data_IF_189758236072
#
_entry.id   IF_189758236072
#
_cell.length_a   1.000
_cell.length_b   1.000
_cell.length_c   1.000
_cell.angle_alpha   90.00
_cell.angle_beta   90.00
_cell.angle_gamma   90.00
#
_symmetry.space_group_name_H-M   'P 1'
#
loop_
_entity.id
_entity.type
_entity.pdbx_description
1 polymer ?
#
# COMPACT_ATOMS: atom_id res chain seq x y z
N UNK A 1 -3.57 -12.17 23.36
CA UNK A 1 -3.71 -10.23 23.20
C UNK A 1 -2.44 -9.87 24.18
N UNK A 2 -2.38 -10.33 25.36
CA UNK A 2 -1.61 -9.86 26.49
C UNK A 2 0.07 -10.01 25.91
N UNK A 3 0.43 -11.09 25.46
CA UNK A 3 1.90 -11.82 24.52
C UNK A 3 2.30 -10.54 23.78
N UNK A 4 1.42 -10.04 22.63
CA UNK A 4 1.83 -8.95 21.62
C UNK A 4 2.02 -7.73 22.31
N UNK A 5 1.50 -7.19 23.46
CA UNK A 5 1.56 -6.28 23.95
C UNK A 5 3.15 -6.11 24.69
N UNK A 6 3.25 -7.30 25.18
CA UNK A 6 4.50 -7.48 25.79
C UNK A 6 5.59 -7.48 25.10
N UNK A 7 5.95 -8.17 23.99
CA UNK A 7 6.65 -8.05 22.49
C UNK A 7 6.69 -6.56 22.11
N UNK A 8 5.86 -5.86 22.14
CA UNK A 8 7.10 -4.51 21.67
C UNK A 8 7.21 -3.89 22.64
N UNK A 9 7.19 -3.90 23.79
CA UNK A 9 7.83 -3.58 24.88
C UNK A 9 9.81 -3.98 24.96
N UNK A 10 9.80 -5.31 24.38
CA UNK A 10 10.92 -6.10 24.53
C UNK A 10 12.09 -5.16 23.27
N UNK A 11 13.24 -5.32 24.33
CA UNK A 11 14.65 -4.86 23.22
C UNK A 11 14.61 -5.03 21.80
N UNK A 12 14.48 -6.62 21.50
CA UNK A 12 13.97 -7.20 20.31
C UNK A 12 13.33 -6.36 19.20
N UNK A 13 12.20 -5.79 19.66
CA UNK A 13 11.08 -4.95 19.13
C UNK A 13 11.38 -3.85 18.94
N UNK A 14 12.00 -3.29 19.87
CA UNK A 14 13.01 -2.00 19.64
C UNK A 14 14.05 -1.65 18.93
N UNK A 15 14.95 -2.60 18.67
CA UNK A 15 16.15 -2.96 18.15
C UNK A 15 15.50 -3.02 16.96
N UNK A 16 14.15 -3.01 16.21
CA UNK A 16 13.90 -2.99 14.62
C UNK A 16 13.92 -4.65 14.40
N UNK A 17 12.63 -4.36 13.56
CA UNK A 17 12.60 -6.21 13.08
C UNK A 17 13.87 -6.20 11.77
N UNK A 18 13.78 -7.40 11.81
CA UNK A 18 14.96 -7.80 10.48
C UNK A 18 13.72 -7.54 9.11
N UNK A 19 14.44 -7.26 8.25
CA UNK A 19 12.96 -6.94 6.59
C UNK A 19 13.20 -8.62 6.22
N UNK A 20 12.20 -9.32 5.67
CA UNK A 20 12.27 -9.69 5.06
C UNK A 20 13.30 -10.11 3.06
N UNK A 21 13.62 -10.82 3.30
CA UNK A 21 15.25 -10.87 1.93
C UNK A 21 14.05 -9.99 0.97
N UNK A 22 14.42 -9.30 -0.14
CA UNK A 22 13.88 -8.63 -1.40
C UNK A 22 13.34 -7.72 -1.01
N UNK A 23 12.23 -7.25 0.37
CA UNK A 23 11.61 -6.73 1.03
C UNK A 23 11.73 -5.53 0.34
N UNK A 24 12.53 -4.54 0.86
CA UNK A 24 12.93 -3.60 0.54
C UNK A 24 13.57 -3.22 -1.10
N UNK A 25 13.80 -3.70 -1.53
CA UNK A 25 14.26 -3.69 -2.79
C UNK A 25 12.96 -3.79 -3.95
N UNK A 26 11.87 -4.50 -3.94
CA UNK A 26 11.19 -5.10 -4.79
C UNK A 26 9.98 -3.86 -4.27
N UNK A 27 9.56 -3.47 -3.05
CA UNK A 27 8.87 -2.79 -2.53
C UNK A 27 9.26 -1.42 -3.50
N UNK A 28 10.22 -0.90 -3.92
CA UNK A 28 10.96 0.09 -4.63
C UNK A 28 11.10 -0.26 -5.66
N UNK A 29 10.84 -1.66 -6.02
CA UNK A 29 10.91 -1.29 -7.69
C UNK A 29 9.53 -1.24 -8.14
N UNK A 30 8.77 -1.74 -7.53
CA UNK A 30 7.13 -1.51 -7.55
C UNK A 30 6.38 -0.01 -7.65
N UNK A 31 7.20 0.76 -6.61
CA UNK A 31 6.75 2.17 -6.51
C UNK A 31 7.63 2.75 -7.14
N UNK A 32 8.26 2.75 -8.66
CA UNK A 32 8.69 3.13 -10.05
C UNK A 32 7.31 3.18 -11.12
N UNK A 33 6.25 2.21 -10.97
CA UNK A 33 4.95 2.24 -11.69
C UNK A 33 4.03 2.02 -11.20
N UNK A 34 3.50 1.82 -9.48
CA UNK A 34 2.55 1.65 -8.85
C UNK A 34 2.31 2.80 -7.83
N UNK A 35 1.44 3.00 -7.00
CA UNK A 35 1.13 3.98 -6.03
C UNK A 35 1.37 2.58 -5.04
N UNK A 36 2.28 2.94 -4.09
CA UNK A 36 2.50 2.00 -2.94
C UNK A 36 2.24 2.29 -1.57
N UNK A 37 0.70 1.84 -0.74
CA UNK A 37 0.43 2.24 0.33
C UNK A 37 1.07 0.88 1.84
N UNK A 38 1.26 1.50 2.73
CA UNK A 38 1.52 0.32 3.89
C UNK A 38 -0.09 0.10 4.53
N UNK A 39 -0.49 -1.36 4.76
CA UNK A 39 -2.07 -1.61 5.17
C UNK A 39 -1.11 -2.28 6.43
N UNK A 40 -1.62 -1.88 7.68
CA UNK A 40 -1.30 -2.83 8.71
C UNK A 40 -2.19 -2.79 10.08
N UNK A 41 -2.04 -4.35 10.59
CA UNK A 41 -3.11 -4.71 11.50
C UNK A 41 -2.33 -4.68 12.68
N UNK A 42 -1.11 -3.76 12.90
CA UNK A 42 -0.88 -3.14 14.21
C UNK A 42 -1.77 -1.99 14.80
N UNK A 43 -1.21 -2.05 16.41
CA UNK A 43 -1.87 -1.19 17.20
C UNK A 43 -1.79 -0.04 16.88
N UNK A 44 -2.88 0.97 17.55
CA UNK A 44 -2.64 2.14 17.55
C UNK A 44 -1.30 2.72 18.42
N UNK A 45 -0.84 2.06 20.01
CA UNK A 45 -0.25 1.96 20.76
C UNK A 45 1.40 2.55 19.44
N UNK A 46 1.54 1.61 19.23
CA UNK A 46 2.97 1.79 18.64
C UNK A 46 2.80 2.16 16.69
N UNK A 47 2.32 3.32 16.85
CA UNK A 47 2.13 4.18 15.43
C UNK A 47 3.35 4.29 15.46
N UNK A 48 3.96 5.21 15.75
CA UNK A 48 5.24 6.26 15.93
C UNK A 48 6.49 5.13 15.67
N UNK A 49 6.80 4.08 16.53
CA UNK A 49 7.70 3.22 15.85
C UNK A 49 7.67 2.79 14.60
N UNK A 50 6.07 2.69 14.74
CA UNK A 50 5.92 1.70 13.06
C UNK A 50 6.12 2.29 11.83
N UNK A 51 6.01 3.86 11.94
CA UNK A 51 6.56 5.01 11.27
C UNK A 51 7.68 5.27 11.02
N UNK A 52 8.41 5.27 11.80
CA UNK A 52 10.01 5.01 11.96
C UNK A 52 10.16 4.54 11.25
N UNK A 53 10.04 3.10 11.64
CA UNK A 53 10.97 2.01 11.51
C UNK A 53 10.52 1.54 9.31
N UNK A 54 9.27 2.31 9.26
CA UNK A 54 8.75 2.49 7.60
C UNK A 54 9.49 3.16 7.01
N UNK A 55 9.61 4.46 7.48
CA UNK A 55 10.40 5.56 6.91
C UNK A 55 12.06 5.17 6.96
N UNK A 56 12.66 4.62 7.95
CA UNK A 56 13.72 4.41 7.57
C UNK A 56 14.17 2.99 6.86
N UNK A 57 13.41 2.17 6.44
CA UNK A 57 13.64 1.22 5.58
C UNK A 57 13.14 1.19 4.31
N UNK A 58 12.01 1.62 4.09
CA UNK A 58 11.54 1.63 3.17
C UNK A 58 11.50 3.39 2.50
N UNK A 59 11.80 4.38 3.19
CA UNK A 59 11.41 5.65 2.41
C UNK A 59 10.14 6.43 2.56
N UNK A 60 9.14 5.44 2.47
CA UNK A 60 7.61 5.42 2.69
C UNK A 60 7.51 6.34 4.04
N UNK A 61 6.17 7.79 4.12
CA UNK A 61 6.04 8.66 4.91
C UNK A 61 5.35 8.53 5.30
N UNK A 62 4.28 7.93 6.29
CA UNK A 62 3.66 8.11 7.23
C UNK A 62 2.22 8.11 6.86
N UNK A 63 2.66 9.45 5.80
CA UNK A 63 1.03 9.82 5.10
C UNK A 63 0.69 8.86 4.43
N UNK A 64 1.34 7.72 4.07
CA UNK A 64 0.97 6.62 3.34
C UNK A 64 0.71 4.95 3.97
N UNK A 65 0.76 5.42 5.41
CA UNK A 65 0.97 4.12 6.20
C UNK A 65 -0.46 4.05 7.32
N UNK A 66 -0.96 3.29 6.79
CA UNK A 66 -2.61 3.24 7.53
C UNK A 66 -2.46 1.79 8.56
N UNK A 67 -2.80 2.01 9.72
CA UNK A 67 -3.52 1.53 11.18
C UNK A 67 -4.51 0.82 10.96
N UNK A 68 -4.98 -0.49 10.61
CA UNK A 68 -6.00 -0.75 10.86
C UNK A 68 -6.32 -1.04 12.09
N UNK A 69 -5.47 -1.18 13.23
CA UNK A 69 -5.40 -1.36 14.59
C UNK A 69 -6.24 -3.08 15.20
N UNK A 70 -6.33 -4.02 14.28
CA UNK A 70 -6.83 -5.14 14.61
C UNK A 70 -6.55 -6.21 15.86
N UNK A 71 -5.25 -5.86 16.31
CA UNK A 71 -4.64 -6.00 17.48
C UNK A 71 -4.76 -5.47 18.55
N UNK A 72 -5.65 -4.43 18.62
CA UNK A 72 -5.66 -2.64 19.86
C UNK A 72 -6.52 -3.45 20.99
N UNK A 73 -6.08 -3.07 22.15
CA UNK A 73 -6.83 -3.72 22.93
C UNK A 73 -7.92 -2.55 22.91
N UNK A 74 -7.69 -1.36 22.50
CA UNK A 74 -8.82 -0.14 22.85
C UNK A 74 -8.39 0.85 21.34
N UNK A 75 -9.90 1.69 20.54
CA UNK A 75 -9.60 2.31 19.88
C UNK A 75 -10.65 1.34 18.64
N UNK A 76 -10.66 2.29 17.26
CA UNK A 76 -11.93 1.96 16.54
C UNK A 76 -10.85 0.62 16.20
N UNK A 77 -11.44 -0.47 15.61
CA UNK A 77 -10.42 -1.40 14.33
C UNK A 77 -11.43 -0.99 12.74
N UNK A 78 -10.30 -1.21 11.81
CA UNK A 78 -11.13 -0.58 10.39
C UNK A 78 -10.46 -2.26 9.33
N UNK A 79 -10.78 -2.68 9.18
CA UNK A 79 -10.98 -3.61 8.06
C UNK A 79 -9.87 -3.47 7.06
N UNK A 80 -8.66 -4.25 6.63
CA UNK A 80 -8.20 -4.15 6.12
C UNK A 80 -7.97 -3.39 4.30
N UNK A 81 -9.65 -4.23 4.09
CA UNK A 81 -10.56 -3.88 2.76
C UNK A 81 -11.19 -2.54 2.78
N UNK A 82 -11.68 -2.18 3.65
CA UNK A 82 -12.10 -0.58 4.00
C UNK A 82 -11.24 0.50 4.06
N UNK A 83 -9.64 0.45 4.64
CA UNK A 83 -8.41 1.48 4.47
C UNK A 83 -8.29 0.96 2.81
N UNK A 84 -7.96 -0.05 2.24
CA UNK A 84 -8.24 -0.15 1.04
C UNK A 84 -8.93 0.45 -0.36
N UNK A 85 -9.93 0.18 0.20
CA UNK A 85 -11.36 0.92 -0.32
C UNK A 85 -10.98 2.08 -0.31
N UNK A 86 -10.58 3.06 0.45
CA UNK A 86 -10.67 4.10 0.91
C UNK A 86 -9.75 5.07 0.23
N UNK A 87 -8.88 4.40 -0.10
CA UNK A 87 -7.32 4.75 -0.53
C UNK A 87 -7.21 4.51 -2.18
N UNK A 88 -8.62 3.76 -2.96
CA UNK A 88 -8.71 3.45 -4.15
C UNK A 88 -7.16 2.62 -4.51
N UNK A 89 -7.20 1.90 -3.70
CA UNK A 89 -6.01 0.49 -4.00
C UNK A 89 -6.90 -0.40 -4.64
N UNK A 90 -5.86 -1.34 -5.75
CA UNK A 90 -6.70 -2.27 -6.62
C UNK A 90 -6.12 -3.74 -6.32
N UNK A 91 -4.85 -3.33 -5.47
CA UNK A 91 -4.38 -5.12 -4.97
C UNK A 91 -4.08 -5.01 -3.56
N UNK A 92 -3.98 -5.78 -2.68
CA UNK A 92 -4.06 -6.41 -1.64
C UNK A 92 -2.37 -7.68 -1.50
N UNK A 93 -1.56 -7.19 -0.80
CA UNK A 93 -0.57 -8.33 -0.58
C UNK A 93 -0.40 -8.05 0.66
N UNK A 94 -0.46 -10.01 1.56
CA UNK A 94 -0.39 -9.92 2.38
C UNK A 94 -0.23 -11.27 2.66
N UNK A 95 0.18 -11.93 3.97
CA UNK A 95 0.76 -13.08 4.39
C UNK A 95 -0.13 -13.23 5.32
N UNK A 96 -1.75 -12.89 5.45
CA UNK A 96 -2.71 -13.79 6.16
C UNK A 96 -3.97 -14.22 5.04
N UNK A 97 -4.15 -15.49 4.51
CA UNK A 97 -5.36 -15.47 3.46
C UNK A 97 -6.45 -15.29 3.80
N UNK A 98 -6.75 -14.67 5.47
CA UNK A 98 -7.87 -14.03 5.50
C UNK A 98 -8.52 -12.66 4.92
N UNK A 99 -7.35 -11.79 4.76
CA UNK A 99 -6.94 -10.74 4.79
C UNK A 99 -7.23 -10.78 3.01
N UNK A 100 -6.42 -11.78 2.19
CA UNK A 100 -6.40 -11.96 1.29
C UNK A 100 -7.99 -11.94 0.54
N UNK A 101 -8.96 -13.22 1.38
CA UNK A 101 -10.36 -13.48 0.99
C UNK A 101 -11.08 -12.29 0.93
N UNK A 102 -10.80 -11.91 2.15
CA UNK A 102 -11.44 -10.14 2.43
C UNK A 102 -11.33 -9.36 1.32
N UNK A 103 -10.13 -9.61 0.83
CA UNK A 103 -9.60 -7.87 -0.16
C UNK A 103 -10.46 -8.80 -1.51
N UNK A 104 -9.99 -10.11 -2.29
CA UNK A 104 -10.89 -10.66 -2.76
C UNK A 104 -12.45 -10.39 -3.51
N UNK A 105 -13.04 -10.24 -2.30
CA UNK A 105 -14.26 -10.35 -2.02
C UNK A 105 -14.69 -8.88 -2.01
N UNK A 106 -13.68 -7.87 -2.23
CA UNK A 106 -14.54 -6.61 -2.22
C UNK A 106 -14.02 -6.50 -3.29
N UNK A 107 -13.77 -7.00 -4.19
CA UNK A 107 -13.14 -6.82 -5.57
C UNK A 107 -11.44 -6.63 -5.87
N UNK A 108 -10.94 -6.45 -4.94
CA UNK A 108 -9.25 -6.50 -4.94
C UNK A 108 -8.83 -7.51 -5.71
N UNK A 109 -7.74 -7.46 -6.62
CA UNK A 109 -6.62 -8.22 -6.34
C UNK A 109 -5.61 -8.83 -5.46
N UNK A 110 -5.49 -9.94 -5.47
CA UNK A 110 -5.15 -10.07 -4.10
C UNK A 110 -3.66 -11.03 -4.16
N UNK A 111 -2.42 -11.48 -3.45
CA UNK A 111 -1.20 -12.05 -3.28
C UNK A 111 -1.01 -12.46 -1.96
N UNK A 112 -1.10 -13.75 -1.86
CA UNK A 112 -0.95 -14.39 -0.51
C UNK A 112 0.69 -14.41 -0.64
N UNK A 113 1.14 -14.11 0.37
CA UNK A 113 2.60 -13.80 0.71
C UNK A 113 3.07 -14.91 1.87
N UNK A 114 3.99 -16.06 1.06
CA UNK A 114 3.81 -16.99 1.83
C UNK A 114 5.60 -17.36 1.84
N UNK A 115 6.50 -16.77 2.12
CA UNK A 115 7.93 -16.94 2.07
C UNK A 115 8.50 -18.48 2.35
N UNK A 116 8.58 -18.87 1.49
CA UNK A 116 9.33 -20.45 0.79
C UNK A 116 8.36 -21.20 1.24
N UNK A 117 6.75 -21.34 1.31
CA UNK A 117 5.64 -21.97 2.01
C UNK A 117 6.36 -22.09 3.74
N UNK A 118 7.17 -21.37 4.50
CA UNK A 118 7.64 -21.66 5.86
C UNK A 118 6.50 -20.73 6.57
N UNK A 119 5.37 -19.89 6.31
CA UNK A 119 4.75 -19.41 6.54
C UNK A 119 3.23 -20.35 7.29
N UNK A 120 3.65 -21.17 8.45
CA UNK A 120 2.35 -22.21 9.06
C UNK A 120 0.99 -21.52 8.97
N UNK A 121 0.84 -20.14 9.09
CA UNK A 121 -0.80 -19.70 9.12
C UNK A 121 -1.07 -19.68 7.83
N UNK A 122 0.05 -19.28 6.66
CA UNK A 122 -0.64 -19.66 5.20
C UNK A 122 -1.63 -20.60 4.79
N UNK A 123 -1.28 -21.73 5.17
CA UNK A 123 -1.81 -23.22 5.17
C UNK A 123 -3.61 -23.68 5.83
N UNK A 124 -4.16 -22.61 6.02
CA UNK A 124 -4.83 -23.04 6.96
C UNK A 124 -6.29 -23.18 6.27
N UNK A 125 -6.58 -24.52 6.02
CA UNK A 125 -7.92 -25.49 5.43
C UNK A 125 -9.26 -25.04 5.60
N UNK A 126 -9.08 -24.26 6.54
CA UNK A 126 -10.40 -23.73 6.86
C UNK A 126 -10.50 -22.39 6.02
N UNK A 127 -9.61 -21.65 5.71
CA UNK A 127 -9.20 -20.39 5.00
C UNK A 127 -8.95 -20.93 3.86
N UNK A 128 -9.51 -21.60 2.82
CA UNK A 128 -8.95 -21.78 1.48
C UNK A 128 -8.77 -20.19 0.89
N UNK A 129 -7.38 -20.39 -0.19
CA UNK A 129 -7.68 -19.62 -0.91
C UNK A 129 -8.67 -18.96 -1.99
N UNK A 130 -9.27 -17.85 -2.36
CA UNK A 130 -10.00 -17.70 -3.43
C UNK A 130 -8.97 -18.24 -4.69
N UNK A 131 -9.61 -18.66 -5.53
CA UNK A 131 -9.16 -19.10 -7.13
C UNK A 131 -9.00 -17.68 -7.90
N UNK A 132 -8.82 -16.82 -7.88
CA UNK A 132 -8.64 -14.97 -8.19
C UNK A 132 -7.03 -14.69 -7.82
N UNK A 133 -6.89 -15.23 -6.32
CA UNK A 133 -5.86 -15.04 -5.63
C UNK A 133 -4.65 -15.58 -6.03
N UNK A 134 -3.43 -15.14 -5.85
CA UNK A 134 -1.91 -16.07 -6.72
C UNK A 134 -1.51 -15.85 -5.16
N UNK A 135 -0.38 -17.15 -4.93
CA UNK A 135 0.74 -17.36 -4.11
C UNK A 135 1.98 -16.96 -4.33
N UNK A 136 2.51 -15.94 -3.49
CA UNK A 136 4.15 -15.45 -3.85
C UNK A 136 4.99 -15.64 -2.59
N UNK A 137 6.04 -16.51 -2.99
CA UNK A 137 7.06 -17.18 -2.31
C UNK A 137 8.07 -16.46 -1.65
N UNK A 138 8.81 -15.09 -2.79
CA UNK A 138 9.65 -14.51 -2.74
C UNK A 138 8.88 -12.94 -3.05
N UNK A 139 9.84 -11.60 -3.01
CA UNK A 139 9.51 -10.76 -3.39
C UNK A 139 9.56 -10.41 -4.93
N UNK A 140 10.38 -11.22 -5.65
CA UNK A 140 10.67 -11.44 -6.79
C UNK A 140 9.17 -12.14 -7.53
N UNK A 141 8.77 -12.87 -7.05
CA UNK A 141 7.34 -13.73 -7.24
C UNK A 141 5.99 -12.37 -7.50
N UNK A 142 6.17 -11.49 -6.10
CA UNK A 142 5.37 -10.44 -5.64
C UNK A 142 5.65 -9.18 -6.91
N UNK A 143 6.60 -9.20 -7.10
CA UNK A 143 7.39 -7.97 -8.40
C UNK A 143 6.56 -8.36 -9.52
N UNK A 144 6.42 -9.47 -10.02
CA UNK A 144 6.00 -10.19 -11.25
C UNK A 144 4.44 -10.39 -11.24
N UNK A 145 3.92 -10.72 -10.28
CA UNK A 145 2.67 -10.58 -9.96
C UNK A 145 2.01 -9.44 -10.03
N UNK A 146 2.51 -8.41 -9.30
CA UNK A 146 1.88 -6.83 -9.11
C UNK A 146 2.50 -6.29 -11.26
N UNK A 147 2.95 -6.57 -11.57
CA UNK A 147 3.69 -5.86 -13.26
C UNK A 147 2.18 -6.77 -13.73
N UNK A 148 1.66 -7.72 -13.62
CA UNK A 148 0.11 -8.71 -14.43
C UNK A 148 -0.95 -7.92 -13.72
N UNK A 149 -0.72 -7.73 -12.72
CA UNK A 149 -2.22 -7.42 -12.35
C UNK A 149 -2.58 -6.23 -11.79
N UNK A 150 -1.30 -5.26 -12.32
CA UNK A 150 -1.90 -3.69 -12.02
C UNK A 150 -1.58 -3.42 -13.44
N UNK A 151 -2.18 -2.28 -14.05
CA UNK A 151 -2.12 -2.08 -15.68
C UNK A 151 -1.06 -0.69 -15.11
N UNK A 152 0.12 -0.76 -16.39
CA UNK A 152 1.16 -0.26 -16.20
C UNK A 152 0.60 1.58 -16.55
N UNK A 153 0.70 2.48 -15.72
CA UNK A 153 0.39 4.09 -16.00
C UNK A 153 1.11 3.67 -17.40
N UNK A 154 0.01 4.09 -18.48
CA UNK A 154 0.44 4.64 -19.67
C UNK A 154 0.63 6.28 -19.46
N UNK A 155 1.91 6.68 -18.82
CA UNK A 155 2.12 8.23 -19.37
C UNK A 155 2.25 8.47 -20.81
N UNK A 156 0.92 9.11 -21.06
CA UNK A 156 0.91 9.64 -22.53
C UNK A 156 1.29 10.99 -21.89
N UNK A 157 2.49 11.06 -22.57
CA UNK A 157 3.11 12.71 -22.58
C UNK A 157 2.29 13.32 -23.52
N UNK A 158 1.64 14.73 -23.03
CA UNK A 158 0.93 14.83 -23.98
C UNK A 158 2.03 15.39 -25.32
N UNK A 159 1.11 15.07 -26.51
CA UNK A 159 2.13 15.46 -27.81
C UNK A 159 2.21 17.13 -27.77
N UNK A 160 2.99 17.28 -28.16
CA UNK A 160 3.33 19.08 -28.39
C UNK A 160 2.52 19.41 -29.60
N UNK A 161 1.54 20.07 -29.80
CA UNK A 161 1.07 20.63 -30.81
C UNK A 161 1.28 21.61 -30.92
N UNK A 162 2.07 22.23 -31.52
CA UNK A 162 2.31 23.97 -31.49
C UNK A 162 1.53 24.36 -32.36
N UNK A 163 0.57 25.48 -31.75
CA UNK A 163 -0.16 26.53 -32.97
C UNK A 163 0.69 27.26 -33.93
N UNK A 164 0.69 27.48 -34.91
CA UNK A 164 0.71 28.34 -36.47
C UNK A 164 0.95 29.31 -35.54
N UNK A 165 1.76 30.55 -35.45
CA UNK A 165 1.34 32.44 -35.60
C UNK A 165 0.43 32.59 -36.58
N UNK A 166 -0.54 33.99 -35.76
CA UNK A 166 -1.23 34.40 -37.32
C UNK A 166 -1.19 35.35 -36.45
N UNK A 167 -1.25 36.59 -36.84
CA UNK A 167 -1.03 38.15 -36.28
C UNK A 167 -2.51 38.88 -36.63
N UNK A 168 -3.05 39.11 -35.52
CA UNK A 168 -4.24 40.66 -35.56
C UNK A 168 -4.45 41.37 -33.90
N UNK A 169 -4.27 42.41 -34.21
CA UNK A 169 -4.28 43.63 -33.17
C UNK A 169 -5.74 43.73 -33.21
N UNK A 170 -6.48 43.78 -32.24
CA UNK A 170 -6.87 45.80 -31.43
C UNK A 170 -8.02 45.47 -30.67
N UNK A 171 -7.74 46.09 -29.87
CA UNK A 171 -8.48 47.34 -28.66
C UNK A 171 -9.61 46.20 -27.51
N UNK A 172 -9.00 46.58 -25.76
CA UNK A 172 -9.81 47.42 -25.29
C UNK A 172 -10.90 47.21 -24.48
N UNK A 173 -10.79 46.82 -22.89
CA UNK A 173 -11.44 47.60 -21.94
C UNK A 173 -11.73 46.22 -20.72
N UNK A 174 -11.13 46.29 -19.37
CA UNK A 174 -11.43 46.06 -18.16
C UNK A 174 -12.37 45.75 -17.76
N UNK A 175 -12.24 45.77 -16.04
CA UNK A 175 -12.94 45.04 -14.59
C UNK A 175 -13.46 43.74 -14.94
N UNK A 176 -12.69 43.09 -13.47
CA UNK A 176 -13.18 42.16 -12.69
C UNK A 176 -12.81 41.40 -12.18
N UNK A 177 -12.38 41.59 -10.64
CA UNK A 177 -11.59 40.97 -9.39
C UNK A 177 -12.46 39.25 -9.59
N UNK A 178 -11.16 37.98 -8.83
CA UNK A 178 -11.65 37.07 -8.38
C UNK A 178 -10.89 36.11 -8.42
N UNK A 179 -9.88 36.23 -7.30
CA UNK A 179 -9.11 34.81 -6.76
C UNK A 179 -9.49 33.60 -6.20
N UNK A 180 -9.87 32.76 -6.36
CA UNK A 180 -9.44 31.61 -5.10
C UNK A 180 -9.08 30.39 -5.84
N UNK A 181 -8.18 30.07 -5.77
CA UNK A 181 -6.98 28.62 -5.65
C UNK A 181 -6.83 28.08 -4.43
N UNK A 182 -8.02 26.91 -3.42
CA UNK A 182 -7.09 26.23 -2.74
C UNK A 182 -6.77 25.05 -3.11
N UNK A 183 -5.50 25.48 -2.30
CA UNK A 183 -4.90 23.99 -2.39
C UNK A 183 -4.79 22.87 -1.33
#
# INVERSE_FOLDING_TARGET
MEKCYLFHESPEFKSGLPLVPGAQEYVRKIGKFADVHIVTSRQEQIRQDTYDWILTNFGIPSSRVHLGNHFGLSGKKIPKADICKAIGAGLLIDDNPAYIKDAVTHGFGGILFDYHHEYGWSHDPECPLPSEAVVATDWEEVYEYVRKMVPLAVTVSPSSSSPTATTKQDEYKDLGEGIEVRV
#
